data_IF_784994795482
#
_entry.id   IF_784994795482
#
_cell.length_a   1.000
_cell.length_b   1.000
_cell.length_c   1.000
_cell.angle_alpha   90.00
_cell.angle_beta   90.00
_cell.angle_gamma   90.00
#
_symmetry.space_group_name_H-M   'P 1'
#
loop_
_entity.id
_entity.type
_entity.pdbx_description
1 polymer ?
#
# COMPACT_ATOMS: atom_id res chain seq x y z
N UNK A 1 -8.86 -24.73 -2.60
CA UNK A 1 -8.93 -24.78 -1.36
C UNK A 1 -10.00 -23.75 -0.81
N UNK A 2 -10.52 -24.76 0.45
CA UNK A 2 -11.52 -23.86 0.90
C UNK A 2 -11.36 -22.85 1.44
N UNK A 3 -11.52 -21.89 2.14
CA UNK A 3 -11.52 -20.52 2.92
C UNK A 3 -13.42 -20.17 3.30
N UNK A 4 -12.91 -20.49 4.72
CA UNK A 4 -14.46 -21.28 5.81
C UNK A 4 -14.89 -21.38 4.93
N UNK A 5 -16.74 -21.31 4.07
CA UNK A 5 -17.71 -22.00 3.57
C UNK A 5 -17.42 -21.69 2.66
N UNK A 6 -16.50 -20.53 1.98
CA UNK A 6 -16.08 -20.12 0.14
C UNK A 6 -14.83 -21.14 -0.33
N UNK A 7 -15.44 -21.75 -1.57
CA UNK A 7 -14.38 -22.39 -2.13
C UNK A 7 -13.43 -21.22 -3.28
N UNK A 8 -12.43 -21.86 -3.29
CA UNK A 8 -11.22 -20.77 -3.96
C UNK A 8 -10.47 -21.70 -4.90
N UNK A 9 -10.22 -21.51 -6.01
CA UNK A 9 -9.56 -21.43 -7.13
C UNK A 9 -8.14 -21.00 -6.75
N UNK A 10 -6.98 -21.28 -6.82
CA UNK A 10 -5.69 -21.20 -6.69
C UNK A 10 -4.98 -21.20 -8.22
N UNK A 11 -4.78 -20.23 -9.04
CA UNK A 11 -4.12 -19.80 -10.10
C UNK A 11 -3.09 -19.46 -10.17
N UNK A 12 -2.29 -20.77 -10.37
CA UNK A 12 -0.52 -20.77 -10.86
C UNK A 12 -0.10 -20.36 -11.82
N UNK A 13 -0.81 -21.13 -13.21
CA UNK A 13 -0.39 -20.65 -14.63
C UNK A 13 -0.48 -18.86 -14.84
N UNK A 14 0.52 -18.61 -15.74
CA UNK A 14 0.52 -17.54 -15.80
C UNK A 14 -0.64 -16.78 -17.18
N UNK A 15 -0.94 -17.53 -18.03
CA UNK A 15 -1.65 -17.26 -19.09
C UNK A 15 -3.05 -17.43 -18.17
N UNK A 16 -3.71 -18.30 -17.30
CA UNK A 16 -5.08 -18.00 -16.75
C UNK A 16 -4.67 -16.61 -16.03
N UNK A 17 -3.51 -16.60 -15.29
CA UNK A 17 -3.50 -15.25 -14.21
C UNK A 17 -4.21 -14.17 -15.29
N UNK A 18 -3.18 -14.16 -16.34
CA UNK A 18 -3.50 -12.81 -17.55
C UNK A 18 -4.78 -12.84 -17.98
N UNK A 19 -5.78 -13.85 -18.64
CA UNK A 19 -6.58 -13.98 -18.57
C UNK A 19 -7.48 -13.55 -17.63
N UNK A 20 -7.23 -13.70 -16.09
CA UNK A 20 -8.20 -13.20 -15.43
C UNK A 20 -8.41 -11.85 -15.01
N UNK A 21 -7.30 -11.66 -14.92
CA UNK A 21 -6.93 -9.60 -14.66
C UNK A 21 -7.16 -8.89 -15.89
N UNK A 22 -7.32 -9.31 -17.18
CA UNK A 22 -7.90 -8.73 -18.04
C UNK A 22 -9.74 -8.69 -18.33
N UNK A 23 -9.90 -9.78 -18.13
CA UNK A 23 -11.51 -9.94 -17.90
C UNK A 23 -12.16 -9.39 -16.54
N UNK A 24 -11.95 -8.17 -15.90
CA UNK A 24 -11.86 -7.47 -14.84
C UNK A 24 -13.49 -6.64 -14.35
N UNK A 25 -14.77 -7.07 -15.41
CA UNK A 25 -16.02 -7.28 -15.36
C UNK A 25 -16.59 -8.69 -14.98
N UNK A 26 -15.52 -9.79 -15.31
CA UNK A 26 -16.27 -11.03 -14.76
C UNK A 26 -15.59 -10.97 -13.79
N UNK A 27 -14.57 -11.22 -13.12
CA UNK A 27 -13.62 -11.36 -12.34
C UNK A 27 -13.83 -10.26 -11.24
N UNK A 28 -14.48 -10.13 -9.85
CA UNK A 28 -14.76 -9.17 -9.43
C UNK A 28 -13.30 -9.36 -7.98
N UNK A 29 -12.85 -8.76 -7.65
CA UNK A 29 -12.22 -8.64 -6.11
C UNK A 29 -13.01 -9.60 -5.17
N UNK A 30 -12.20 -10.54 -4.53
CA UNK A 30 -12.96 -12.12 -3.24
C UNK A 30 -13.50 -10.51 -2.21
N UNK A 31 -14.71 -11.28 -2.07
CA UNK A 31 -16.00 -10.76 -1.34
C UNK A 31 -15.08 -10.79 -0.20
N UNK A 32 -14.62 -10.31 0.91
CA UNK A 32 -14.07 -9.75 2.04
C UNK A 32 -15.10 -9.77 3.37
N UNK A 33 -14.52 -10.30 4.54
CA UNK A 33 -15.22 -9.99 5.80
C UNK A 33 -15.63 -8.45 5.90
N UNK A 34 -16.91 -8.01 5.68
CA UNK A 34 -18.17 -6.83 5.84
C UNK A 34 -16.92 -5.63 6.07
N UNK A 35 -16.54 -5.92 7.13
CA UNK A 35 -15.56 -5.07 8.78
C UNK A 35 -14.92 -4.67 8.11
N UNK A 36 -13.88 -4.74 6.33
CA UNK A 36 -13.15 -4.31 6.21
C UNK A 36 -13.63 -3.15 4.80
N UNK A 37 -14.96 -3.32 4.62
CA UNK A 37 -15.24 -1.89 4.33
C UNK A 37 -15.43 -0.72 4.97
N UNK A 38 -15.49 -0.71 6.21
CA UNK A 38 -15.43 -0.05 7.62
C UNK A 38 -14.09 0.45 7.83
N UNK A 39 -13.29 -1.00 7.93
CA UNK A 39 -11.61 -0.29 8.16
C UNK A 39 -10.92 0.51 6.58
N UNK A 40 -11.54 -0.28 5.73
CA UNK A 40 -10.77 0.51 4.62
C UNK A 40 -11.69 0.79 3.25
N UNK A 41 -11.17 1.56 2.76
CA UNK A 41 -12.33 2.22 1.61
C UNK A 41 -11.37 2.76 0.57
N UNK A 42 -11.61 2.97 -1.29
CA UNK A 42 -11.00 3.84 -1.89
C UNK A 42 -10.73 2.58 -3.09
N UNK A 43 -9.46 2.59 -3.87
CA UNK A 43 -9.49 1.83 -5.05
C UNK A 43 -9.19 0.57 -4.47
N UNK A 44 -8.73 -0.05 -3.66
CA UNK A 44 -8.24 -1.34 -3.24
C UNK A 44 -9.92 -1.78 -3.23
N UNK A 45 -10.66 -1.61 -2.52
CA UNK A 45 -11.96 -1.78 -1.99
C UNK A 45 -13.19 -1.42 -2.67
N UNK A 46 -13.21 -0.37 -3.77
CA UNK A 46 -14.12 -0.05 -4.79
C UNK A 46 -14.20 -0.96 -5.90
N UNK A 47 -15.51 -1.55 -6.55
CA UNK A 47 -15.44 -1.87 -7.98
C UNK A 47 -16.20 -1.13 -8.98
N UNK A 48 -16.60 -1.63 -10.24
CA UNK A 48 -17.04 -1.09 -11.09
C UNK A 48 -17.12 0.13 -11.36
N UNK A 49 -18.41 0.93 -11.26
CA UNK A 49 -18.71 2.37 -12.04
C UNK A 49 -17.25 2.99 -10.78
N UNK A 50 -18.12 2.63 -9.77
CA UNK A 50 -16.74 3.51 -8.34
C UNK A 50 -15.50 3.74 -8.61
N UNK A 51 -15.25 2.28 -9.04
CA UNK A 51 -13.28 2.52 -9.73
C UNK A 51 -12.90 2.93 -10.26
N UNK A 52 -14.16 2.53 -11.18
CA UNK A 52 -13.81 3.14 -12.86
C UNK A 52 -13.42 4.96 -12.46
N UNK A 53 -14.38 5.35 -11.91
CA UNK A 53 -14.48 6.49 -11.27
C UNK A 53 -12.92 7.24 -11.03
N UNK A 54 -12.96 6.70 -9.57
CA UNK A 54 -12.17 7.05 -8.56
C UNK A 54 -10.49 6.81 -9.73
N UNK A 55 -10.17 5.96 -10.66
CA UNK A 55 -8.92 5.83 -10.96
C UNK A 55 -8.32 6.80 -11.69
N UNK A 56 -9.89 6.87 -13.02
CA UNK A 56 -9.80 7.92 -13.97
C UNK A 56 -9.33 9.43 -13.45
N UNK A 57 -9.84 9.93 -11.97
CA UNK A 57 -9.42 10.98 -11.43
C UNK A 57 -7.74 10.65 -10.86
N UNK A 58 -7.80 9.90 -10.68
CA UNK A 58 -6.68 9.71 -9.66
C UNK A 58 -5.23 9.47 -10.96
N UNK A 59 -5.14 8.67 -12.03
CA UNK A 59 -4.36 8.05 -13.14
C UNK A 59 -3.70 9.65 -13.70
N UNK A 60 -4.03 10.81 -13.90
CA UNK A 60 -3.58 11.73 -13.90
C UNK A 60 -1.98 12.06 -13.88
N UNK A 61 -2.23 11.81 -11.89
CA UNK A 61 -1.20 12.21 -11.57
C UNK A 61 -0.28 11.27 -11.80
N UNK A 62 -0.15 9.93 -12.18
CA UNK A 62 0.67 9.01 -12.80
C UNK A 62 0.69 9.29 -13.92
N UNK A 63 0.77 10.27 -14.73
CA UNK A 63 1.69 10.67 -16.04
C UNK A 63 2.84 10.82 -16.12
N UNK A 64 3.60 10.38 -16.89
CA UNK A 64 5.51 10.35 -16.97
C UNK A 64 5.41 11.84 -16.68
N UNK A 65 5.24 12.68 -17.04
CA UNK A 65 5.19 14.54 -16.87
C UNK A 65 5.38 14.52 -15.55
N UNK A 66 4.57 13.97 -14.27
CA UNK A 66 4.01 14.49 -13.25
C UNK A 66 5.24 13.05 -12.62
N UNK A 67 5.31 12.46 -13.07
CA UNK A 67 6.58 11.27 -12.31
C UNK A 67 8.05 12.03 -12.28
N UNK A 68 8.23 12.44 -13.44
CA UNK A 68 9.50 13.22 -13.58
C UNK A 68 9.65 13.88 -12.75
N UNK A 69 8.75 15.21 -12.84
CA UNK A 69 8.73 15.84 -11.00
C UNK A 69 8.45 15.55 -9.93
N UNK A 70 8.57 14.25 -9.60
CA UNK A 70 8.61 13.40 -8.57
C UNK A 70 9.86 13.37 -8.36
N UNK A 71 10.89 12.99 -9.02
CA UNK A 71 12.52 12.43 -9.04
C UNK A 71 13.15 13.12 -8.32
N UNK A 72 13.57 14.47 -8.31
CA UNK A 72 14.25 15.63 -6.95
C UNK A 72 13.54 14.69 -5.77
N UNK A 73 12.08 14.86 -5.48
CA UNK A 73 11.65 14.70 -4.24
C UNK A 73 12.26 13.37 -3.70
N UNK A 74 12.40 12.08 -4.52
CA UNK A 74 12.98 10.99 -4.13
C UNK A 74 14.38 10.64 -3.99
N UNK A 75 15.02 11.68 -4.59
CA UNK A 75 16.34 11.72 -4.38
C UNK A 75 16.76 12.55 -3.40
N UNK A 76 15.62 13.41 -2.81
CA UNK A 76 16.33 14.59 -1.67
C UNK A 76 16.05 13.14 -0.48
N UNK A 77 14.75 12.60 -0.71
CA UNK A 77 14.30 11.52 0.38
C UNK A 77 15.24 10.36 0.76
N UNK A 78 16.32 9.79 0.05
CA UNK A 78 17.51 8.99 -0.51
C UNK A 78 18.59 9.53 0.55
N UNK A 79 18.34 10.70 0.11
CA UNK A 79 20.07 11.85 0.30
C UNK A 79 19.99 11.72 2.33
N UNK A 80 18.52 12.23 2.40
CA UNK A 80 18.67 12.46 4.11
C UNK A 80 18.31 11.34 4.76
N UNK A 81 18.14 10.31 4.11
CA UNK A 81 18.08 8.78 5.39
C UNK A 81 19.89 8.50 4.74
N UNK A 82 20.73 8.42 3.66
CA UNK A 82 22.33 8.35 3.81
C UNK A 82 22.89 9.03 4.91
N UNK A 83 22.20 10.29 4.88
CA UNK A 83 23.20 11.37 5.59
C UNK A 83 23.04 10.56 6.99
N UNK A 84 21.91 10.39 7.39
CA UNK A 84 21.42 9.95 9.21
C UNK A 84 22.16 8.54 9.03
N UNK A 85 22.52 7.45 7.83
CA UNK A 85 23.05 6.41 7.85
C UNK A 85 24.59 6.94 8.66
N UNK A 86 24.81 8.05 7.46
CA UNK A 86 26.71 8.64 7.40
C UNK A 86 26.84 8.79 9.28
N UNK A 87 25.77 9.29 9.70
CA UNK A 87 25.60 10.02 11.04
C UNK A 87 25.38 9.16 12.61
N UNK A 88 25.53 7.95 12.06
CA UNK A 88 25.09 6.64 13.04
C UNK A 88 26.66 6.28 12.91
N UNK A 89 27.66 6.16 11.84
CA UNK A 89 28.84 5.52 11.86
C UNK A 89 29.84 5.76 13.31
N UNK A 90 30.12 4.44 13.66
CA UNK A 90 31.26 4.31 14.84
C UNK A 90 32.61 4.87 14.70
N UNK A 91 33.39 5.07 15.69
CA UNK A 91 34.60 5.78 15.08
C UNK A 91 35.37 4.89 14.68
N UNK A 92 35.05 3.65 14.26
CA UNK A 92 36.07 2.57 13.29
C UNK A 92 34.98 2.94 11.91
N UNK A 93 35.04 3.69 11.40
CA UNK A 93 33.87 4.35 10.31
C UNK A 93 32.73 2.69 9.89
N UNK A 94 32.23 2.06 10.99
CA UNK A 94 31.56 0.91 10.76
C UNK A 94 29.98 1.10 11.76
N UNK A 95 28.68 0.52 11.24
CA UNK A 95 27.84 0.40 12.10
C UNK A 95 26.84 -0.60 11.93
N UNK A 96 26.22 -1.37 12.77
CA UNK A 96 25.18 -2.44 12.72
C UNK A 96 24.02 -1.58 12.64
N UNK A 97 23.30 -2.10 11.53
CA UNK A 97 21.60 -1.25 11.46
C UNK A 97 20.72 -1.76 11.08
N UNK A 98 19.27 -1.55 11.74
CA UNK A 98 18.07 -2.17 11.31
C UNK A 98 17.57 -1.45 10.26
N UNK A 99 17.98 -1.94 8.54
CA UNK A 99 17.66 -1.18 7.92
C UNK A 99 15.49 -0.95 7.50
N UNK A 100 14.67 -1.93 8.35
CA UNK A 100 13.83 -1.98 7.96
C UNK A 100 12.92 -0.62 8.52
N UNK A 101 13.16 -0.32 9.60
CA UNK A 101 12.29 0.95 10.15
C UNK A 101 12.73 2.12 9.26
N UNK A 102 14.01 1.91 8.67
CA UNK A 102 14.30 3.18 7.47
C UNK A 102 14.18 3.34 6.40
N UNK A 103 14.05 2.18 5.72
CA UNK A 103 13.03 1.83 4.39
C UNK A 103 11.39 1.74 4.46
N UNK A 104 10.96 2.12 5.71
CA UNK A 104 9.49 2.17 6.15
C UNK A 104 9.29 3.84 6.22
N UNK A 105 10.41 4.55 6.76
CA UNK A 105 10.10 5.67 6.80
C UNK A 105 10.62 6.39 5.67
N UNK A 106 11.31 5.83 4.62
CA UNK A 106 11.63 6.51 3.86
C UNK A 106 10.67 6.36 2.26
N UNK A 107 9.90 5.03 2.59
CA UNK A 107 8.95 5.52 1.64
C UNK A 107 7.21 6.08 1.94
N UNK A 108 7.47 6.46 3.50
CA UNK A 108 6.39 7.01 4.36
C UNK A 108 6.80 8.78 3.78
N UNK A 109 8.08 8.86 3.94
CA UNK A 109 8.60 10.82 3.23
C UNK A 109 8.20 10.66 2.09
N UNK A 110 8.81 10.02 0.99
CA UNK A 110 8.37 9.87 -0.24
C UNK A 110 6.81 10.32 -1.07
N UNK A 111 6.19 9.46 -0.30
CA UNK A 111 4.79 9.50 -0.38
C UNK A 111 4.41 10.63 0.08
N UNK A 112 4.34 11.41 1.22
CA UNK A 112 4.41 12.89 1.91
C UNK A 112 4.76 13.59 1.40
N UNK A 113 5.88 13.67 0.71
CA UNK A 113 6.55 14.67 0.12
C UNK A 113 5.66 15.27 -1.01
N UNK A 114 5.71 14.23 -2.03
CA UNK A 114 5.17 14.02 -3.59
C UNK A 114 3.20 13.78 -3.79
N UNK A 115 2.46 13.02 -2.80
CA UNK A 115 1.37 13.47 -2.80
C UNK A 115 0.83 14.23 -2.01
N UNK A 116 1.20 15.00 -0.91
CA UNK A 116 0.93 15.86 -0.47
C UNK A 116 1.47 17.05 0.07
N UNK A 117 3.23 17.59 -0.49
CA UNK A 117 3.52 18.54 -0.71
C UNK A 117 3.90 18.77 0.87
N UNK A 118 3.85 17.88 1.84
CA UNK A 118 4.58 18.31 3.55
C UNK A 118 5.37 16.98 4.07
N UNK A 119 5.99 17.39 4.71
CA UNK A 119 7.56 16.51 5.24
C UNK A 119 7.27 15.51 5.74
N UNK A 120 7.61 14.66 5.78
CA UNK A 120 6.88 13.22 7.00
C UNK A 120 6.86 13.34 8.07
N UNK A 121 7.52 14.66 9.01
CA UNK A 121 7.63 15.10 10.16
C UNK A 121 6.05 15.38 10.43
N UNK A 122 5.77 16.30 9.47
CA UNK A 122 4.18 16.76 9.18
C UNK A 122 3.32 15.84 9.21
N UNK A 123 3.53 14.85 8.82
CA UNK A 123 2.50 13.61 8.64
C UNK A 123 2.60 11.95 9.71
N UNK A 124 3.97 11.97 10.56
CA UNK A 124 4.02 11.30 11.29
C UNK A 124 2.88 10.54 12.13
N UNK A 125 2.32 11.47 12.47
CA UNK A 125 0.25 10.68 13.16
C UNK A 125 -0.11 10.10 12.12
N UNK A 126 -0.51 10.65 10.95
CA UNK A 126 -1.34 9.91 10.20
C UNK A 126 -0.50 8.92 9.68
N UNK A 127 0.61 8.78 9.12
CA UNK A 127 1.23 7.04 8.93
C UNK A 127 1.05 6.21 9.93
N UNK A 128 1.78 6.59 11.13
CA UNK A 128 0.97 5.70 12.34
C UNK A 128 -0.20 5.20 12.54
N UNK A 129 -1.10 6.17 12.38
CA UNK A 129 -2.81 5.64 12.13
C UNK A 129 -3.27 5.11 11.16
N UNK A 130 -2.17 5.24 10.06
CA UNK A 130 -2.54 4.14 9.02
C UNK A 130 -1.79 2.90 8.71
N UNK A 131 -0.26 2.54 9.73
CA UNK A 131 -0.51 1.48 10.24
C UNK A 131 -0.96 0.57 10.69
N UNK A 132 -1.54 0.73 12.03
CA UNK A 132 -2.80 0.69 12.75
C UNK A 132 -3.99 0.04 12.33
N UNK A 133 -4.55 1.07 11.30
CA UNK A 133 -5.55 0.90 10.60
C UNK A 133 -5.11 -0.10 9.10
N UNK A 134 -3.71 -0.52 9.10
CA UNK A 134 -3.57 -1.74 8.01
C UNK A 134 -3.71 -2.83 8.54
N UNK A 135 -2.69 -2.36 10.08
CA UNK A 135 -3.02 -4.05 10.68
C UNK A 135 -3.92 -4.64 11.51
N UNK A 136 -5.19 -3.77 11.80
CA UNK A 136 -6.38 -4.51 12.17
C UNK A 136 -7.18 -4.99 10.93
N UNK A 137 -7.11 -3.75 9.69
CA UNK A 137 -7.49 -4.39 8.17
C UNK A 137 -6.90 -5.62 8.07
N UNK A 138 -5.67 -6.71 7.76
CA UNK A 138 -5.26 -7.12 7.97
C UNK A 138 -5.79 -8.67 8.33
N UNK A 139 -5.51 -8.26 10.07
CA UNK A 139 -6.50 -8.87 11.19
C UNK A 139 -8.39 -9.51 10.55
N UNK A 140 -8.59 -8.51 10.29
CA UNK A 140 -10.17 -8.64 9.89
C UNK A 140 -10.17 -9.66 8.31
N UNK A 141 -9.04 -9.54 7.39
CA UNK A 141 -9.25 -9.75 6.47
C UNK A 141 -8.55 -11.68 6.31
N UNK A 142 -7.98 -11.99 7.00
CA UNK A 142 -7.17 -12.96 7.71
C UNK A 142 -8.67 -13.90 8.69
N UNK A 143 -9.17 -13.31 9.31
CA UNK A 143 -10.51 -14.02 9.72
C UNK A 143 -11.64 -14.64 8.59
N UNK A 144 -11.89 -15.89 9.00
CA UNK A 144 -13.08 -16.73 8.82
C UNK A 144 -14.41 -15.76 8.83
N UNK A 145 -15.19 -15.16 7.66
CA UNK A 145 -16.22 -14.92 8.17
C UNK A 145 -17.79 -15.91 7.72
N UNK A 146 -18.59 -16.04 9.11
CA UNK A 146 -19.46 -16.53 8.97
C UNK A 146 -20.78 -15.96 9.29
N UNK A 147 -21.38 -15.83 7.73
CA UNK A 147 -22.44 -15.17 8.11
C UNK A 147 -23.94 -15.52 9.12
N UNK A 148 -24.12 -14.91 10.23
CA UNK A 148 -25.14 -15.30 11.20
C UNK A 148 -24.27 -15.84 12.41
N UNK A 149 -23.02 -15.96 12.54
CA UNK A 149 -22.27 -16.55 13.19
C UNK A 149 -22.45 -14.93 14.24
N UNK A 150 -22.33 -15.18 15.57
CA UNK A 150 -21.67 -14.28 16.70
C UNK A 150 -20.29 -14.55 17.60
#
# INVERSE_FOLDING_TARGET
>A
MWFGPTPRVILTDPELVKEVFNKIYDFQKPNNNPLVRILATGLIIHEGEKWNKHRKIINPAFHLEKLKMMLPIFFESCNDLISKWEGMLSSDGSCEIDVWPSIQNLSSDVIARTAFGSSYEEGVKIFQLQKEQAELTMEVLTKIYIPGWR
#
